data_IF_175419416010
#
_entry.id   IF_175419416010
#
_cell.length_a   1.000
_cell.length_b   1.000
_cell.length_c   1.000
_cell.angle_alpha   90.00
_cell.angle_beta   90.00
_cell.angle_gamma   90.00
#
_symmetry.space_group_name_H-M   'P 1'
#
loop_
_entity.id
_entity.type
_entity.pdbx_description
1 polymer ?
#
# COMPACT_ATOMS: atom_id res chain seq x y z
N UNK A 1 -20.32 -15.77 -1.44
CA UNK A 1 -20.02 -17.31 -1.41
C UNK A 1 -18.62 -17.71 -1.03
N UNK A 2 -17.71 -17.32 -1.33
CA UNK A 2 -16.27 -17.56 -1.67
C UNK A 2 -15.50 -16.33 -0.72
N UNK A 3 -16.12 -14.72 -0.44
CA UNK A 3 -16.27 -14.24 0.63
C UNK A 3 -16.51 -14.52 1.99
N UNK A 4 -17.93 -15.20 2.11
CA UNK A 4 -18.21 -15.43 3.76
C UNK A 4 -17.16 -16.78 3.87
N UNK A 5 -16.75 -17.57 2.75
CA UNK A 5 -16.01 -18.98 3.37
C UNK A 5 -14.42 -18.51 4.10
N UNK A 6 -14.32 -17.34 3.36
CA UNK A 6 -12.80 -16.87 3.54
C UNK A 6 -13.13 -15.96 4.73
N UNK A 7 -13.75 -15.56 4.99
CA UNK A 7 -13.65 -14.73 6.67
C UNK A 7 -14.46 -15.37 7.75
N UNK A 8 -15.37 -16.55 7.36
CA UNK A 8 -16.00 -17.58 8.38
C UNK A 8 -15.86 -18.42 7.89
N UNK A 9 -14.55 -19.12 8.12
CA UNK A 9 -13.87 -20.63 7.49
C UNK A 9 -14.46 -21.59 8.50
N UNK A 10 -15.15 -22.72 8.18
CA UNK A 10 -15.38 -23.68 9.17
C UNK A 10 -14.65 -24.37 9.12
N UNK A 11 -13.87 -24.52 10.00
CA UNK A 11 -12.45 -25.15 10.18
C UNK A 11 -12.70 -26.45 11.29
N UNK A 12 -14.04 -26.17 11.95
CA UNK A 12 -14.41 -26.86 12.66
C UNK A 12 -15.03 -28.65 11.69
N UNK A 13 -14.95 -28.36 10.39
CA UNK A 13 -15.49 -29.04 9.15
C UNK A 13 -14.32 -29.07 7.87
N UNK A 14 -13.31 -28.47 7.59
CA UNK A 14 -12.67 -28.06 6.23
C UNK A 14 -11.48 -28.07 7.17
N UNK A 15 -10.74 -28.65 6.58
CA UNK A 15 -9.15 -28.08 6.61
C UNK A 15 -9.28 -26.59 6.00
N UNK A 16 -7.76 -26.09 6.57
CA UNK A 16 -7.52 -24.50 6.09
C UNK A 16 -7.39 -24.53 4.67
N UNK A 17 -6.60 -26.00 4.03
CA UNK A 17 -6.12 -25.71 2.61
C UNK A 17 -6.96 -25.77 1.40
N UNK A 18 -8.24 -26.47 1.99
CA UNK A 18 -9.21 -27.01 1.45
C UNK A 18 -9.96 -25.93 0.97
N UNK A 19 -10.38 -24.89 2.08
CA UNK A 19 -10.93 -23.90 2.09
C UNK A 19 -10.23 -22.57 1.21
N UNK A 20 -9.24 -22.86 1.00
CA UNK A 20 -8.04 -21.60 0.61
C UNK A 20 -8.18 -22.16 -0.81
N UNK A 21 -8.28 -23.45 -1.05
CA UNK A 21 -8.17 -23.76 -2.71
C UNK A 21 -9.43 -23.54 -3.43
N UNK A 22 -10.85 -23.64 -2.41
CA UNK A 22 -12.36 -23.52 -2.96
C UNK A 22 -12.43 -21.86 -3.28
N UNK A 23 -11.83 -20.90 -2.44
CA UNK A 23 -12.03 -19.81 -2.01
C UNK A 23 -11.09 -19.16 -3.21
N UNK A 24 -9.88 -19.63 -3.82
CA UNK A 24 -9.46 -19.23 -4.90
C UNK A 24 -9.82 -19.63 -6.16
N UNK A 25 -10.02 -20.79 -6.39
CA UNK A 25 -10.61 -21.38 -7.93
C UNK A 25 -12.23 -20.26 -7.77
N UNK A 26 -13.12 -20.04 -6.45
CA UNK A 26 -14.50 -19.54 -7.25
C UNK A 26 -13.53 -17.95 -6.86
N UNK A 27 -12.84 -17.00 -6.90
CA UNK A 27 -12.52 -15.93 -7.08
C UNK A 27 -11.69 -16.02 -8.48
N UNK A 28 -11.08 -16.63 -8.76
CA UNK A 28 -10.18 -16.79 -10.09
C UNK A 28 -11.66 -16.88 -11.31
N UNK A 29 -12.31 -17.27 -11.03
CA UNK A 29 -13.66 -18.06 -11.95
C UNK A 29 -14.33 -16.57 -12.26
N UNK A 30 -15.04 -16.03 -10.99
CA UNK A 30 -15.19 -14.55 -10.94
C UNK A 30 -14.62 -13.49 -12.07
N UNK A 31 -13.19 -13.41 -11.43
CA UNK A 31 -12.32 -12.48 -12.19
C UNK A 31 -12.35 -12.85 -13.62
N UNK A 32 -12.87 -13.85 -14.18
CA UNK A 32 -13.07 -14.32 -15.77
C UNK A 32 -14.46 -13.24 -16.65
N UNK A 33 -15.41 -13.44 -15.53
CA UNK A 33 -16.30 -12.24 -16.11
C UNK A 33 -16.20 -11.46 -15.44
N UNK A 34 -14.98 -10.20 -15.09
CA UNK A 34 -15.23 -9.22 -14.87
C UNK A 34 -14.03 -8.71 -16.32
N UNK A 35 -15.10 -7.84 -16.53
CA UNK A 35 -14.81 -6.72 -18.09
C UNK A 35 -14.06 -5.85 -17.78
N UNK A 36 -12.67 -5.42 -17.37
CA UNK A 36 -11.90 -4.51 -17.30
C UNK A 36 -11.39 -3.95 -18.35
N UNK A 37 -11.61 -4.43 -19.72
CA UNK A 37 -10.72 -3.83 -20.89
C UNK A 37 -11.86 -3.17 -21.76
N UNK A 38 -13.09 -3.79 -21.83
CA UNK A 38 -14.27 -2.67 -22.87
C UNK A 38 -14.57 -1.57 -22.31
N UNK A 39 -14.17 -0.57 -22.41
CA UNK A 39 -14.86 0.58 -22.26
C UNK A 39 -16.23 0.67 -22.33
N UNK A 40 -16.95 0.71 -21.09
CA UNK A 40 -18.06 0.50 -21.31
C UNK A 40 -18.87 1.36 -19.76
N UNK A 41 -19.74 1.98 -19.85
CA UNK A 41 -20.69 2.53 -18.80
C UNK A 41 -20.37 1.87 -17.33
N UNK A 42 -20.03 0.40 -17.51
CA UNK A 42 -20.50 -0.33 -16.15
C UNK A 42 -18.74 -0.45 -16.31
N UNK A 43 -17.36 0.06 -16.66
CA UNK A 43 -16.21 -0.51 -16.71
C UNK A 43 -15.41 -0.04 -15.25
N UNK A 44 -15.96 0.99 -14.57
CA UNK A 44 -15.52 1.04 -13.58
C UNK A 44 -16.10 0.27 -12.09
N UNK A 45 -17.41 -0.14 -12.10
CA UNK A 45 -17.92 -0.96 -11.16
C UNK A 45 -16.94 -2.28 -11.39
N UNK A 46 -16.71 -2.83 -12.77
CA UNK A 46 -15.79 -4.15 -13.32
C UNK A 46 -14.43 -4.27 -12.31
N UNK A 47 -13.80 -3.35 -12.92
CA UNK A 47 -12.61 -2.66 -12.29
C UNK A 47 -12.79 -2.60 -10.70
N UNK A 48 -13.28 -2.17 -10.39
CA UNK A 48 -13.37 -2.04 -8.56
C UNK A 48 -13.64 -3.25 -8.31
N UNK A 49 -14.61 -4.19 -8.53
CA UNK A 49 -14.70 -5.39 -8.11
C UNK A 49 -13.65 -6.25 -8.47
N UNK A 50 -12.91 -6.34 -9.87
CA UNK A 50 -11.60 -7.12 -10.03
C UNK A 50 -10.40 -6.88 -8.84
N UNK A 51 -10.34 -5.50 -8.42
CA UNK A 51 -9.25 -4.89 -7.52
C UNK A 51 -9.61 -5.49 -6.46
N UNK A 52 -11.46 -5.40 -5.97
CA UNK A 52 -11.13 -6.53 -4.59
C UNK A 52 -10.85 -7.65 -4.79
N UNK A 53 -11.09 -8.27 -5.49
CA UNK A 53 -11.35 -9.96 -5.80
C UNK A 53 -9.83 -10.02 -5.69
N UNK A 54 -8.76 -9.06 -6.27
CA UNK A 54 -7.02 -9.39 -6.23
C UNK A 54 -6.83 -9.47 -5.19
N UNK A 55 -6.89 -7.85 -4.21
CA UNK A 55 -6.75 -7.47 -2.32
C UNK A 55 -7.20 -8.77 -2.36
N UNK A 56 -8.37 -9.58 -2.15
CA UNK A 56 -8.41 -10.89 -1.08
C UNK A 56 -7.67 -12.26 -1.41
N UNK A 57 -7.36 -12.24 -2.51
CA UNK A 57 -6.53 -13.19 -2.76
C UNK A 57 -5.38 -12.96 -2.58
N UNK A 58 -4.55 -11.76 -2.68
CA UNK A 58 -3.73 -11.83 -2.12
C UNK A 58 -3.64 -11.62 -0.60
N UNK A 59 -4.26 -11.24 0.13
CA UNK A 59 -3.79 -11.25 1.84
C UNK A 59 -4.17 -12.49 2.15
N UNK A 60 -5.31 -13.43 1.25
CA UNK A 60 -5.44 -15.11 1.65
C UNK A 60 -3.46 -15.35 1.52
N UNK A 61 -3.19 -15.10 0.48
CA UNK A 61 -1.67 -16.00 0.25
C UNK A 61 -0.81 -15.52 0.88
N UNK A 62 -0.93 -13.95 1.26
CA UNK A 62 -0.02 -13.51 2.41
C UNK A 62 -0.03 -14.15 3.67
N UNK A 63 -1.57 -14.29 4.44
CA UNK A 63 -1.57 -15.08 5.49
C UNK A 63 -1.13 -16.66 5.12
N UNK A 64 -1.51 -17.47 4.13
CA UNK A 64 -0.81 -18.85 3.87
C UNK A 64 0.86 -18.32 4.07
N UNK A 65 1.01 -17.85 3.40
CA UNK A 65 2.89 -17.84 3.60
C UNK A 65 3.13 -17.23 5.14
N UNK A 66 2.54 -16.66 5.64
CA UNK A 66 3.02 -16.18 7.32
C UNK A 66 2.69 -17.86 8.24
N UNK A 67 1.39 -18.57 7.96
CA UNK A 67 1.08 -19.59 8.65
C UNK A 67 1.81 -20.79 8.05
N UNK A 68 2.54 -20.96 6.58
CA UNK A 68 3.62 -22.13 6.16
C UNK A 68 4.40 -22.26 6.91
N UNK A 69 4.85 -23.62 7.17
CA UNK A 69 5.99 -24.44 7.69
C UNK A 69 6.57 -25.05 7.15
N UNK A 70 7.44 -25.22 6.98
CA UNK A 70 8.31 -26.40 6.22
C UNK A 70 8.67 -27.06 4.87
N UNK A 71 7.43 -26.57 4.02
CA UNK A 71 7.47 -26.34 2.78
C UNK A 71 7.55 -24.98 2.06
N UNK A 72 8.94 -25.54 1.03
CA UNK A 72 9.75 -23.74 0.58
C UNK A 72 9.00 -23.93 -0.73
N UNK A 73 8.69 -25.19 -1.34
CA UNK A 73 8.16 -24.82 -2.56
C UNK A 73 6.52 -24.34 -2.94
N UNK A 74 5.99 -24.69 -1.57
CA UNK A 74 4.51 -23.86 -0.99
C UNK A 74 4.85 -22.18 -0.94
N UNK A 75 5.95 -22.30 -0.30
CA UNK A 75 5.74 -20.91 0.43
C UNK A 75 6.55 -19.80 -0.88
N UNK A 76 7.30 -20.59 -1.61
CA UNK A 76 7.89 -19.36 -2.84
C UNK A 76 6.31 -19.44 -3.77
N UNK A 77 5.89 -20.53 -4.00
CA UNK A 77 4.26 -20.11 -4.62
C UNK A 77 3.48 -19.08 -4.21
N UNK A 78 3.45 -19.37 -2.59
CA UNK A 78 2.56 -18.02 -1.75
C UNK A 78 3.27 -16.47 -2.34
N UNK A 79 4.67 -16.30 -2.06
CA UNK A 79 5.09 -15.31 -1.93
C UNK A 79 4.92 -14.93 -3.45
N UNK A 80 5.05 -15.62 -5.02
CA UNK A 80 4.70 -15.41 -6.17
C UNK A 80 3.36 -14.79 -6.48
N UNK A 81 2.30 -15.47 -5.72
CA UNK A 81 1.04 -14.73 -6.48
C UNK A 81 0.44 -14.27 -5.48
N UNK A 82 0.94 -13.60 -3.93
CA UNK A 82 0.73 -12.88 -3.01
C UNK A 82 1.10 -11.50 -3.61
N UNK A 83 2.22 -11.36 -4.39
CA UNK A 83 2.77 -9.92 -4.79
C UNK A 83 2.13 -10.05 -6.47
N UNK A 84 1.86 -11.00 -7.13
CA UNK A 84 1.05 -10.73 -8.14
C UNK A 84 -0.31 -10.05 -8.18
N UNK A 85 -1.00 -10.53 -7.14
CA UNK A 85 -2.07 -10.26 -6.67
C UNK A 85 -2.49 -8.62 -5.84
N UNK A 86 -1.40 -8.78 -4.83
CA UNK A 86 -1.41 -7.15 -4.71
C UNK A 86 -0.94 -6.10 -6.19
N UNK A 87 -0.44 -6.39 -7.17
CA UNK A 87 0.26 -5.46 -7.83
C UNK A 87 -1.24 -5.46 -8.91
N UNK A 88 -1.66 -6.24 -8.82
CA UNK A 88 -2.48 -6.40 -10.21
C UNK A 88 -3.95 -5.33 -9.19
N UNK A 89 -4.12 -5.54 -8.22
CA UNK A 89 -4.92 -4.53 -6.98
C UNK A 89 -4.96 -3.22 -7.17
N UNK A 90 -3.51 -3.25 -7.13
CA UNK A 90 -2.79 -1.27 -6.92
C UNK A 90 -3.26 -0.84 -7.72
N UNK A 91 -2.99 -1.67 -9.30
CA UNK A 91 -3.10 -0.81 -10.73
C UNK A 91 -4.78 -0.45 -10.93
N UNK A 92 -5.47 -1.61 -10.48
CA UNK A 92 -7.12 -1.21 -10.65
C UNK A 92 -7.36 -0.24 -9.98
N UNK A 93 -7.05 -0.33 -8.64
CA UNK A 93 -7.33 0.76 -7.44
C UNK A 93 -6.96 2.17 -7.96
N UNK A 94 -5.94 2.32 -8.74
CA UNK A 94 -5.07 3.39 -8.92
C UNK A 94 -5.70 3.79 -10.72
N UNK A 95 -6.63 3.36 -11.17
CA UNK A 95 -6.92 3.85 -12.19
C UNK A 95 -8.72 3.95 -11.63
N UNK A 96 -8.58 3.71 -10.70
CA UNK A 96 -10.10 4.04 -9.98
C UNK A 96 -10.08 5.46 -8.99
N UNK A 97 -10.49 6.51 -9.59
CA UNK A 97 -10.20 7.69 -8.80
C UNK A 97 -10.74 8.18 -7.52
N UNK A 98 -12.44 7.42 -7.37
CA UNK A 98 -12.99 7.23 -6.03
C UNK A 98 -12.86 6.16 -5.14
N UNK A 99 -11.66 5.58 -4.97
CA UNK A 99 -11.13 4.48 -4.07
C UNK A 99 -9.89 4.81 -3.80
N UNK A 100 -9.56 6.20 -3.25
CA UNK A 100 -8.26 6.13 -2.36
C UNK A 100 -8.20 5.76 -1.52
N UNK A 101 -8.34 5.83 -0.66
CA UNK A 101 -8.58 4.43 0.66
C UNK A 101 -8.21 3.00 0.67
N UNK A 102 -9.09 2.66 -0.67
CA UNK A 102 -8.39 1.08 -1.49
C UNK A 102 -7.19 1.15 -1.88
N UNK A 103 -6.84 1.92 -2.49
CA UNK A 103 -5.62 2.11 -3.19
C UNK A 103 -4.42 2.28 -1.81
N UNK A 104 -4.81 3.32 -0.69
CA UNK A 104 -4.15 3.27 0.54
C UNK A 104 -4.03 1.91 1.21
N UNK A 105 -4.71 1.52 1.48
CA UNK A 105 -5.27 0.25 1.97
C UNK A 105 -3.92 -1.44 1.48
N UNK A 106 -4.05 -1.00 0.11
CA UNK A 106 -3.16 -2.31 -0.64
C UNK A 106 -1.92 -1.73 -0.70
N UNK A 107 -1.70 -0.50 -0.56
CA UNK A 107 -0.35 -0.37 -0.79
C UNK A 107 0.51 -0.45 0.85
N UNK A 108 -0.14 -0.14 1.67
CA UNK A 108 0.31 -0.21 3.12
C UNK A 108 0.49 -2.42 3.34
N UNK A 109 -0.29 -3.01 3.09
CA UNK A 109 -0.43 -4.20 3.04
C UNK A 109 0.72 -4.89 2.28
N UNK A 110 1.20 -3.93 1.01
CA UNK A 110 2.18 -4.65 0.16
C UNK A 110 3.58 -4.30 0.97
N UNK A 111 3.45 -3.40 1.47
CA UNK A 111 4.47 -2.78 2.35
C UNK A 111 5.11 -3.75 3.53
N UNK A 112 3.99 -4.03 4.41
CA UNK A 112 3.79 -5.62 5.34
C UNK A 112 4.18 -6.31 4.70
N UNK A 113 4.25 -6.54 3.30
CA UNK A 113 4.60 -7.96 3.05
C UNK A 113 5.79 -7.99 2.73
N UNK A 114 6.65 -6.78 2.80
CA UNK A 114 7.87 -6.71 2.04
C UNK A 114 8.63 -6.57 3.36
N UNK A 115 8.28 -6.44 4.12
CA UNK A 115 8.42 -5.99 5.80
C UNK A 115 8.86 -7.18 6.18
N UNK A 116 7.74 -8.48 6.23
CA UNK A 116 7.94 -10.06 6.42
C UNK A 116 8.47 -10.65 5.67
N UNK A 117 8.85 -9.98 4.10
CA UNK A 117 10.06 -10.73 3.28
C UNK A 117 11.72 -10.28 4.12
N UNK A 118 11.58 -9.41 4.22
CA UNK A 118 13.18 -8.30 4.86
C UNK A 118 13.21 -9.14 6.26
N UNK A 119 12.59 -9.97 7.26
CA UNK A 119 12.67 -10.70 8.40
C UNK A 119 13.59 -11.99 8.28
N UNK A 120 13.13 -12.40 6.04
CA UNK A 120 13.29 -13.71 6.56
C UNK A 120 14.96 -13.94 5.66
N UNK A 121 15.49 -12.41 5.58
CA UNK A 121 17.06 -12.29 4.90
C UNK A 121 18.05 -11.93 5.81
N UNK A 122 19.30 -12.86 5.35
CA UNK A 122 20.64 -12.76 6.26
C UNK A 122 21.50 -11.99 5.80
N UNK A 123 21.18 -11.30 4.32
CA UNK A 123 22.35 -10.24 4.22
C UNK A 123 22.12 -8.68 4.14
N UNK A 124 22.66 -7.90 4.85
CA UNK A 124 22.14 -6.47 4.85
C UNK A 124 22.37 -5.68 3.19
N UNK A 125 22.72 -6.28 2.68
CA UNK A 125 22.18 -6.11 0.86
C UNK A 125 21.03 -6.29 0.52
N UNK A 126 20.55 -7.39 0.63
CA UNK A 126 19.11 -7.90 0.91
C UNK A 126 18.02 -7.35 1.29
N UNK A 127 18.35 -7.09 2.67
CA UNK A 127 17.40 -6.06 3.34
C UNK A 127 17.52 -4.87 2.95
N UNK A 128 18.47 -3.92 2.53
CA UNK A 128 18.42 -2.87 1.82
C UNK A 128 17.64 -2.68 0.42
N UNK A 129 18.08 -3.86 -0.29
CA UNK A 129 16.95 -3.40 -1.85
C UNK A 129 15.33 -3.87 -1.73
N UNK A 130 15.19 -4.85 -0.41
CA UNK A 130 13.93 -5.37 -0.09
C UNK A 130 13.33 -3.73 0.81
N UNK A 131 13.54 -3.26 1.41
CA UNK A 131 13.61 -1.48 1.74
C UNK A 131 13.25 -0.33 1.41
N UNK A 132 14.26 -0.48 -0.25
CA UNK A 132 14.09 -0.02 -0.98
C UNK A 132 12.81 0.06 -1.80
N UNK A 133 12.39 -0.70 -1.89
CA UNK A 133 11.37 -1.32 -2.63
C UNK A 133 10.12 -1.07 -2.21
N UNK A 134 10.18 -1.46 -0.50
CA UNK A 134 9.11 -0.77 0.05
C UNK A 134 9.02 0.72 0.52
N UNK A 135 9.89 1.23 0.33
CA UNK A 135 9.80 2.82 0.14
C UNK A 135 9.41 3.13 -1.05
N UNK A 136 9.82 2.76 -2.43
CA UNK A 136 8.96 3.08 -3.72
C UNK A 136 7.78 2.71 -3.47
N UNK A 137 6.88 1.60 -2.91
CA UNK A 137 5.87 1.35 -2.52
C UNK A 137 4.88 2.93 -1.75
N UNK A 138 5.78 2.93 -0.53
CA UNK A 138 5.30 4.43 -0.19
C UNK A 138 5.60 5.29 -1.05
N UNK A 139 6.16 5.79 -1.85
CA UNK A 139 6.34 6.84 -2.61
C UNK A 139 4.77 6.57 -3.60
N UNK A 140 4.44 5.56 -4.08
CA UNK A 140 3.18 5.17 -4.89
C UNK A 140 1.89 5.43 -4.21
N UNK A 141 2.13 5.56 -3.57
CA UNK A 141 0.84 6.46 -2.28
C UNK A 141 0.59 7.61 -2.66
N UNK A 142 1.44 8.60 -3.04
CA UNK A 142 0.92 10.34 -3.02
C UNK A 142 0.26 10.17 -3.63
N UNK A 143 -0.33 9.09 -5.35
CA UNK A 143 -1.53 9.81 -5.98
C UNK A 143 -3.10 9.53 -5.02
N UNK A 144 -2.72 8.80 -4.14
CA UNK A 144 -3.98 8.17 -2.98
C UNK A 144 -4.08 9.59 -1.73
N UNK A 145 -2.91 9.80 -1.36
CA UNK A 145 -3.08 11.30 -0.59
C UNK A 145 -3.43 12.67 -1.53
N UNK A 146 -2.97 12.72 -2.99
CA UNK A 146 -3.43 13.94 -3.86
C UNK A 146 -4.82 14.02 -3.79
N UNK A 147 -5.49 12.75 -3.86
CA UNK A 147 -7.44 12.44 -4.36
C UNK A 147 -7.84 12.52 -2.74
N UNK A 148 -7.51 12.15 -1.86
CA UNK A 148 -7.75 12.33 -0.35
C UNK A 148 -7.49 14.01 0.08
N UNK A 149 -6.84 15.26 -0.39
CA UNK A 149 -6.21 16.19 0.16
C UNK A 149 -7.30 16.90 -1.17
N UNK A 150 -7.61 16.63 -2.05
CA UNK A 150 -8.77 16.95 -3.37
C UNK A 150 -9.86 17.30 -2.60
N UNK A 151 -10.59 16.12 -1.98
CA UNK A 151 -11.92 15.76 -1.81
C UNK A 151 -11.94 16.80 -0.38
N UNK A 152 -10.95 16.61 0.51
CA UNK A 152 -11.36 17.35 2.04
C UNK A 152 -10.80 18.93 1.22
N UNK A 153 -10.66 19.98 0.56
CA UNK A 153 -10.44 20.76 0.49
C UNK A 153 -11.75 21.13 -0.20
N UNK A 154 -12.41 20.31 -0.97
CA UNK A 154 -13.71 20.61 -1.55
C UNK A 154 -14.84 20.61 -0.65
N UNK A 155 -14.52 19.89 0.62
CA UNK A 155 -15.72 19.73 1.30
C UNK A 155 -15.85 20.68 2.52
N UNK A 156 -14.51 21.28 2.50
CA UNK A 156 -14.16 22.61 3.32
C UNK A 156 -14.99 23.90 2.69
N UNK A 157 -15.23 23.86 1.42
CA UNK A 157 -15.57 25.04 0.62
C UNK A 157 -17.03 25.10 0.22
N UNK A 158 -17.75 24.00 0.78
CA UNK A 158 -19.17 23.94 0.48
C UNK A 158 -19.89 24.79 1.96
N UNK A 159 -20.47 25.73 1.50
CA UNK A 159 -21.31 26.40 2.66
C UNK A 159 -22.38 25.56 3.00
N UNK A 160 -22.02 25.16 4.73
CA UNK A 160 -23.13 24.76 5.68
C UNK A 160 -24.35 24.78 5.12
N UNK A 161 -25.39 25.06 4.42
CA UNK A 161 -26.65 25.04 4.33
C UNK A 161 -27.42 23.70 4.83
N UNK A 162 -27.83 24.43 6.24
CA UNK A 162 -28.89 24.05 6.85
C UNK A 162 -30.13 24.05 6.57
N UNK A 163 -30.48 23.14 5.67
CA UNK A 163 -31.81 23.25 5.10
C UNK A 163 -32.35 21.65 5.15
N UNK A 164 -32.99 20.66 5.39
CA UNK A 164 -33.29 19.50 5.50
C UNK A 164 -33.83 19.35 3.92
N UNK A 165 -33.36 18.54 3.38
CA UNK A 165 -34.71 17.64 2.11
C UNK A 165 -33.59 16.24 1.69
N UNK A 166 -34.46 15.48 1.84
CA UNK A 166 -34.26 13.94 1.43
C UNK A 166 -34.02 13.95 0.39
N UNK A 167 -33.36 14.05 -0.54
CA UNK A 167 -33.31 13.27 -1.94
C UNK A 167 -32.33 12.34 -2.90
N UNK A 168 -32.17 11.28 -2.84
CA UNK A 168 -31.00 10.35 -3.15
C UNK A 168 -29.64 11.25 -3.64
N UNK A 169 -28.97 10.45 -3.95
CA UNK A 169 -27.07 10.75 -4.08
C UNK A 169 -26.29 11.58 -3.71
N UNK A 170 -26.63 11.22 -2.21
CA UNK A 170 -25.06 11.27 -0.96
C UNK A 170 -23.59 10.69 -1.95
N UNK A 171 -22.74 11.85 -2.56
CA UNK A 171 -21.50 11.24 -2.67
C UNK A 171 -20.91 11.17 -1.82
N UNK A 172 -19.91 9.63 -2.23
CA UNK A 172 -19.47 9.08 -0.77
C UNK A 172 -18.59 10.27 -0.02
N UNK A 173 -19.83 10.91 1.03
CA UNK A 173 -18.70 11.69 2.07
C UNK A 173 -17.80 11.08 2.77
N UNK A 174 -16.13 11.63 2.33
CA UNK A 174 -15.35 10.88 2.82
C UNK A 174 -14.81 10.48 4.22
N UNK A 175 -15.11 9.26 4.07
CA UNK A 175 -14.59 8.55 5.47
C UNK A 175 -13.34 9.19 6.46
N UNK A 176 -13.66 10.30 6.57
CA UNK A 176 -12.76 10.92 7.86
C UNK A 176 -11.84 9.78 8.72
N UNK A 177 -12.84 9.40 9.38
CA UNK A 177 -12.09 7.97 10.72
C UNK A 177 -11.50 7.27 9.64
N UNK A 178 -11.37 6.67 8.26
CA UNK A 178 -10.49 5.73 7.90
C UNK A 178 -9.86 6.26 7.63
N UNK A 179 -9.78 7.17 7.01
CA UNK A 179 -8.35 8.15 6.25
C UNK A 179 -7.79 8.74 7.24
N UNK A 180 -7.91 8.79 8.71
CA UNK A 180 -7.67 9.20 10.02
C UNK A 180 -6.58 7.67 10.68
N UNK A 181 -6.79 6.76 10.52
CA UNK A 181 -6.99 5.36 10.70
C UNK A 181 -5.56 4.72 9.59
N UNK A 182 -5.64 4.89 8.15
CA UNK A 182 -4.95 3.99 7.33
C UNK A 182 -3.83 5.82 7.47
N UNK A 183 -3.92 6.82 7.54
CA UNK A 183 -2.95 8.16 7.65
C UNK A 183 -1.87 7.57 8.96
N UNK A 184 -2.45 7.35 10.08
CA UNK A 184 -1.61 6.80 11.62
C UNK A 184 -0.85 5.67 10.87
N UNK A 185 -1.27 4.70 10.59
CA UNK A 185 -0.42 3.54 10.05
C UNK A 185 0.59 3.88 9.04
N UNK A 186 0.10 4.68 7.90
CA UNK A 186 1.24 5.31 7.07
C UNK A 186 2.13 5.61 7.70
N UNK A 187 1.94 7.11 8.71
CA UNK A 187 2.91 7.59 9.19
C UNK A 187 4.31 6.36 10.11
N UNK A 188 3.33 5.58 10.91
CA UNK A 188 4.04 4.98 12.01
C UNK A 188 5.01 3.82 10.82
N UNK A 189 4.39 3.31 9.61
CA UNK A 189 5.54 2.70 9.14
C UNK A 189 6.23 3.36 7.77
N UNK A 190 6.17 4.66 7.75
CA UNK A 190 7.32 5.26 7.08
C UNK A 190 8.40 5.91 8.18
N UNK A 191 7.83 6.10 9.21
CA UNK A 191 9.18 6.11 10.20
C UNK A 191 9.62 5.05 10.60
N UNK A 192 8.94 3.66 10.50
CA UNK A 192 9.87 2.31 10.62
C UNK A 192 11.20 1.84 9.53
N UNK A 193 10.62 2.02 8.23
CA UNK A 193 10.60 1.96 7.23
C UNK A 193 12.72 2.96 7.18
N UNK A 194 11.90 4.17 7.02
CA UNK A 194 13.37 5.55 7.57
C UNK A 194 14.42 5.13 8.09
N UNK A 195 13.77 4.19 9.32
CA UNK A 195 14.79 4.02 10.24
C UNK A 195 15.52 2.93 10.24
N UNK A 196 15.10 1.82 9.86
CA UNK A 196 15.75 0.77 9.55
C UNK A 196 16.66 1.09 8.33
N UNK A 197 16.61 2.06 6.90
CA UNK A 197 17.45 2.41 6.20
C UNK A 197 18.28 3.05 6.98
N UNK A 198 18.15 4.62 7.60
CA UNK A 198 19.44 4.80 8.16
C UNK A 198 20.45 3.73 8.83
N UNK A 199 19.64 2.84 9.90
CA UNK A 199 20.26 2.04 10.44
C UNK A 199 21.67 1.16 9.34
N UNK A 200 20.69 0.66 8.61
CA UNK A 200 21.32 -0.52 7.53
C UNK A 200 22.62 0.59 7.08
N UNK A 201 22.20 1.72 5.84
CA UNK A 201 23.19 2.28 5.31
C UNK A 201 24.12 2.93 6.14
N UNK A 202 23.97 3.22 7.70
CA UNK A 202 24.85 3.83 8.31
C UNK A 202 26.10 2.98 8.87
N UNK A 203 25.68 1.34 8.78
CA UNK A 203 26.61 0.60 9.24
C UNK A 203 27.74 0.22 8.13
N UNK A 204 26.84 0.35 6.64
CA UNK A 204 27.80 0.07 5.65
C UNK A 204 28.60 1.02 5.38
N UNK A 205 28.60 2.36 5.46
CA UNK A 205 29.77 3.15 5.65
C UNK A 205 31.02 3.60 6.19
N UNK A 206 31.12 2.40 7.12
CA UNK A 206 31.94 1.60 8.20
C UNK A 206 32.85 1.06 7.37
N UNK A 207 32.34 0.22 6.22
CA UNK A 207 33.54 -0.94 5.19
C UNK A 207 34.12 -0.13 4.19
N UNK A 208 33.16 0.63 3.42
CA UNK A 208 33.89 0.69 2.30
C UNK A 208 33.83 2.55 2.22
N UNK A 209 34.64 2.82 1.55
CA UNK A 209 35.14 4.37 1.47
C UNK A 209 34.46 5.12 0.28
N UNK A 210 34.00 5.85 0.62
CA UNK A 210 32.62 6.74 -0.71
C UNK A 210 32.07 6.01 -1.69
N UNK A 211 31.03 5.51 -1.58
CA UNK A 211 29.86 5.78 -2.09
C UNK A 211 28.73 6.89 -1.85
N UNK A 212 28.73 7.69 -3.20
CA UNK A 212 28.34 8.99 -2.63
C UNK A 212 26.58 9.40 -2.70
N UNK A 213 26.19 8.20 -3.64
CA UNK A 213 25.02 8.05 -3.47
C UNK A 213 24.65 7.15 -2.34
N UNK A 214 24.69 6.67 -1.85
CA UNK A 214 24.48 6.04 -0.51
C UNK A 214 24.30 7.04 0.66
N UNK A 215 25.42 7.71 0.50
CA UNK A 215 25.21 9.01 1.39
C UNK A 215 24.69 9.90 1.32
N UNK A 216 24.16 9.90 -0.40
CA UNK A 216 23.12 11.18 -0.43
C UNK A 216 21.57 10.74 0.08
N UNK A 217 21.32 9.23 -0.24
CA UNK A 217 20.19 8.64 -0.07
C UNK A 217 19.78 8.66 1.76
N UNK A 218 21.15 8.09 2.59
CA UNK A 218 21.29 8.42 3.88
C UNK A 218 20.74 9.69 4.28
N UNK A 219 21.56 10.86 3.94
CA UNK A 219 20.95 12.00 4.41
C UNK A 219 19.70 12.32 3.97
N UNK A 220 18.75 12.50 2.97
CA UNK A 220 17.57 12.74 2.66
C UNK A 220 16.75 11.95 3.77
N UNK A 221 17.24 10.46 3.90
CA UNK A 221 16.32 9.51 4.52
C UNK A 221 16.55 9.78 6.16
N UNK A 222 17.26 10.54 6.61
CA UNK A 222 17.59 11.52 8.16
C UNK A 222 17.17 12.57 7.81
N UNK A 223 16.95 12.98 6.83
CA UNK A 223 16.03 14.65 6.65
C UNK A 223 14.54 14.29 6.89
N UNK A 224 13.54 13.64 6.30
CA UNK A 224 12.70 12.65 6.04
C UNK A 224 12.39 12.35 7.48
N UNK A 225 12.94 11.46 7.57
CA UNK A 225 12.42 10.57 9.51
C UNK A 225 12.80 12.28 10.21
N UNK A 226 13.30 12.86 10.28
CA UNK A 226 13.46 13.87 11.21
C UNK A 226 11.93 15.42 11.36
N UNK A 227 11.45 15.27 9.59
CA UNK A 227 10.16 15.47 9.49
C UNK A 227 9.09 15.41 10.17
N UNK A 228 8.93 13.98 9.32
CA UNK A 228 7.96 13.11 10.10
C UNK A 228 7.83 13.01 11.41
N UNK A 229 9.11 12.71 12.21
CA UNK A 229 8.75 12.89 13.98
C UNK A 229 8.48 14.12 14.44
N UNK A 230 8.81 15.20 13.64
CA UNK A 230 8.10 16.51 14.48
C UNK A 230 6.27 16.61 13.89
N UNK A 231 6.40 16.25 12.89
CA UNK A 231 4.90 16.61 11.91
C UNK A 231 4.04 15.63 13.00
N UNK A 232 4.01 14.44 12.97
CA UNK A 232 3.52 13.28 13.87
C UNK A 232 3.17 14.01 15.89
N UNK A 233 4.29 14.58 15.92
CA UNK A 233 4.33 15.21 17.78
C UNK A 233 3.68 16.22 17.39
N UNK A 234 3.48 17.06 16.63
CA UNK A 234 2.63 18.43 16.48
C UNK A 234 0.60 17.56 16.88
N UNK A 235 0.10 17.83 17.90
CA UNK A 235 -1.11 17.14 18.01
C UNK A 235 -1.89 18.27 17.74
N UNK A 236 -1.68 19.31 17.47
CA UNK A 236 -2.35 20.50 16.97
C UNK A 236 -2.93 20.39 15.35
N UNK A 237 -2.54 19.97 14.58
CA UNK A 237 -2.11 19.94 13.14
C UNK A 237 -3.41 18.79 12.68
N UNK A 238 -4.53 19.72 11.96
CA UNK A 238 -5.41 19.44 11.14
C UNK A 238 -4.87 17.69 10.33
N UNK A 239 -5.94 17.54 10.30
CA UNK A 239 -6.35 16.11 9.16
C UNK A 239 -5.78 16.49 7.64
N UNK A 240 -5.79 17.58 6.80
CA UNK A 240 -5.22 18.60 5.64
C UNK A 240 -3.73 18.72 5.98
N UNK A 241 -3.44 19.12 6.89
CA UNK A 241 -2.06 19.57 6.71
C UNK A 241 -1.03 18.50 7.18
N UNK A 242 -1.54 17.30 8.11
CA UNK A 242 -0.99 15.95 7.88
C UNK A 242 -0.86 15.77 6.41
N UNK A 243 -2.03 15.67 5.74
CA UNK A 243 -1.60 14.97 4.64
C UNK A 243 -0.81 15.92 3.80
N UNK A 244 -0.85 17.14 3.73
CA UNK A 244 0.57 18.15 3.02
C UNK A 244 1.41 17.78 3.16
N UNK A 245 1.92 17.81 4.60
CA UNK A 245 3.25 17.45 5.26
C UNK A 245 3.42 16.29 4.40
N UNK A 246 2.91 14.88 4.13
CA UNK A 246 2.96 13.88 3.90
C UNK A 246 2.93 13.58 2.42
N UNK A 247 3.01 14.56 1.75
CA UNK A 247 3.02 14.99 -0.18
C UNK A 247 4.26 15.17 -0.29
N UNK A 248 4.63 16.18 0.66
CA UNK A 248 5.78 16.95 0.24
C UNK A 248 7.11 15.91 0.89
N UNK A 249 6.64 14.90 2.14
CA UNK A 249 7.94 13.71 2.33
C UNK A 249 8.35 13.29 0.99
N UNK A 250 6.45 12.24 0.54
CA UNK A 250 6.93 11.54 -0.64
C UNK A 250 7.43 11.96 -1.37
N UNK A 251 7.52 13.82 -1.99
CA UNK A 251 8.11 14.09 -2.93
C UNK A 251 9.59 14.20 -3.08
N UNK A 252 9.82 14.60 -1.68
CA UNK A 252 11.04 14.80 -1.15
C UNK A 252 12.10 12.92 -1.38
N UNK A 253 11.08 11.92 -1.26
CA UNK A 253 11.55 10.66 -1.33
C UNK A 253 11.70 9.85 -2.91
N UNK A 254 10.96 10.66 -3.41
CA UNK A 254 10.95 10.23 -4.94
C UNK A 254 11.69 11.01 -5.74
N UNK A 255 12.43 12.06 -5.11
CA UNK A 255 13.69 13.20 -5.73
C UNK A 255 14.72 12.71 -5.47
N UNK A 256 14.80 11.52 -4.18
CA UNK A 256 15.64 10.95 -3.80
C UNK A 256 16.26 9.55 -4.41
N UNK A 257 15.10 8.98 -4.83
CA UNK A 257 15.26 7.81 -5.81
C UNK A 257 15.60 7.91 -7.09
N UNK A 258 15.10 8.96 -7.64
CA UNK A 258 15.36 9.19 -9.55
C UNK A 258 16.81 9.51 -9.80
N UNK A 259 18.24 9.29 -8.65
CA UNK A 259 19.22 9.49 -9.47
C UNK A 259 19.74 8.16 -10.07
N UNK A 260 18.46 6.88 -10.05
CA UNK A 260 18.88 5.52 -10.58
C UNK A 260 17.73 5.12 -11.66
N UNK A 261 17.78 6.39 -12.48
CA UNK A 261 17.50 5.66 -14.13
C UNK A 261 17.28 6.59 -15.31
N UNK A 262 18.72 6.56 -15.38
CA UNK A 262 19.22 7.43 -16.51
C UNK A 262 19.96 6.53 -17.68
N UNK A 263 19.93 5.57 -18.38
CA UNK A 263 19.98 4.75 -19.66
C UNK A 263 19.01 4.24 -20.58
N UNK A 264 18.39 4.67 -21.31
CA UNK A 264 17.60 3.78 -22.25
C UNK A 264 16.82 4.77 -23.17
N UNK A 265 17.46 5.93 -23.99
CA UNK A 265 17.00 6.68 -24.87
C UNK A 265 17.90 5.82 -26.06
N UNK A 266 17.43 5.23 -26.94
CA UNK A 266 17.76 5.06 -28.58
C UNK A 266 17.20 3.91 -29.02
#
# INVERSE_FOLDING_TARGET
MATLQQDYAPLSRKAQEQIEKEVSEAMMKSLKHCDVDSATARQPLCQYRAATIHHRLASMYHSCLRNQVGDEHLRKQHRVLADLHYSKAAKLFQLLKDAPCELLRVQLERVAFAEFQMTSQNSNVGKLKTLSGALDIMVKTDHAFQLIRKELVEECDQPKNNEATPAADSSPNLNQEEVIKLLSIFESRLSFLLLQSIKLLSSSKKKMSSNTEEDTVLQTNKQIYSQLLRATANRNSTLLERIDVIICLLEQLASGSSGSSGSAVA
#
